data_IF_627060653238
#
_entry.id   IF_627060653238
#
_cell.length_a   1.000
_cell.length_b   1.000
_cell.length_c   1.000
_cell.angle_alpha   90.00
_cell.angle_beta   90.00
_cell.angle_gamma   90.00
#
_symmetry.space_group_name_H-M   'P 1'
#
loop_
_entity.id
_entity.type
_entity.pdbx_description
1 polymer ?
#
# COMPACT_ATOMS: atom_id res chain seq x y z
N UNK A 1 -1.19 -4.65 3.84
CA UNK A 1 -0.85 -3.47 2.44
C UNK A 1 -2.39 -3.86 1.59
N UNK A 2 -2.83 -2.90 0.95
CA UNK A 2 -3.63 -2.57 -0.26
C UNK A 2 -5.24 -2.58 0.24
N UNK A 3 -5.55 -2.76 1.39
CA UNK A 3 -7.10 -2.23 1.40
C UNK A 3 -7.78 -0.87 0.83
N UNK A 4 -5.96 -0.07 1.57
CA UNK A 4 -6.08 1.58 1.07
C UNK A 4 -6.61 2.04 -0.32
N UNK A 5 -6.23 0.35 -1.31
CA UNK A 5 -6.76 0.79 -2.84
C UNK A 5 -8.61 0.69 -3.26
N UNK A 6 -9.53 0.36 -2.08
CA UNK A 6 -10.39 1.09 -1.94
C UNK A 6 -11.04 2.15 -1.98
N UNK A 7 -10.23 3.08 -1.74
CA UNK A 7 -10.12 4.52 -1.64
C UNK A 7 -10.25 4.98 -2.81
N UNK A 8 -9.43 4.31 -3.67
CA UNK A 8 -9.42 5.10 -5.16
C UNK A 8 -10.32 4.82 -6.20
N UNK A 9 -11.39 3.68 -5.80
CA UNK A 9 -12.10 3.01 -6.05
C UNK A 9 -13.93 4.26 -5.33
N UNK A 10 -13.87 4.76 -4.52
CA UNK A 10 -14.59 5.16 -4.08
C UNK A 10 -15.88 5.81 -4.57
N UNK A 11 -15.47 7.03 -5.62
CA UNK A 11 -16.57 7.21 -6.20
C UNK A 11 -17.28 6.50 -7.28
N UNK A 12 -16.84 5.36 -7.11
CA UNK A 12 -18.11 3.95 -7.94
C UNK A 12 -18.99 3.35 -6.76
N UNK A 13 -18.49 3.77 -5.59
CA UNK A 13 -19.23 2.48 -5.03
C UNK A 13 -20.26 3.76 -4.31
N UNK A 14 -21.19 2.78 -3.92
CA UNK A 14 -22.91 3.35 -4.06
C UNK A 14 -22.56 3.52 -2.43
N UNK A 15 -23.06 4.31 -1.86
CA UNK A 15 -23.00 4.69 -0.50
C UNK A 15 -21.62 4.94 0.06
N UNK A 16 -20.23 5.51 -0.11
CA UNK A 16 -19.77 5.15 -0.06
C UNK A 16 -18.69 5.81 1.09
N UNK A 17 -19.43 6.62 1.93
CA UNK A 17 -19.42 7.51 3.43
C UNK A 17 -19.25 6.48 4.26
N UNK A 18 -20.72 4.98 4.28
CA UNK A 18 -20.99 3.65 4.94
C UNK A 18 -19.86 2.44 4.65
N UNK A 19 -20.23 2.54 3.35
CA UNK A 19 -20.11 1.19 2.60
C UNK A 19 -18.31 0.83 2.87
N UNK A 20 -17.33 2.00 2.22
CA UNK A 20 -15.60 1.92 2.47
C UNK A 20 -15.37 1.77 3.78
N UNK A 21 -15.87 2.52 4.90
CA UNK A 21 -15.21 2.30 6.30
C UNK A 21 -15.49 0.92 6.75
N UNK A 22 -16.52 0.71 6.54
CA UNK A 22 -17.01 -0.87 6.84
C UNK A 22 -16.58 -1.75 5.70
N UNK A 23 -16.47 -1.91 4.63
CA UNK A 23 -15.34 -2.76 4.05
C UNK A 23 -14.35 -3.02 4.32
N UNK A 24 -13.74 -1.47 5.00
CA UNK A 24 -12.41 -2.34 4.92
C UNK A 24 -11.70 -2.81 6.56
N UNK A 25 -12.78 -2.17 7.53
CA UNK A 25 -13.04 -3.40 8.67
C UNK A 25 -13.07 -4.03 8.41
N UNK A 26 -14.16 -4.40 7.86
CA UNK A 26 -14.62 -6.20 8.03
C UNK A 26 -13.37 -7.20 6.88
N UNK A 27 -12.94 -6.54 6.07
CA UNK A 27 -11.58 -7.04 5.04
C UNK A 27 -10.67 -7.10 6.06
N UNK A 28 -10.16 -6.24 6.45
CA UNK A 28 -9.21 -6.21 7.18
C UNK A 28 -9.01 -7.23 8.63
N UNK A 29 -10.02 -7.43 9.30
CA UNK A 29 -10.43 -8.11 10.37
C UNK A 29 -10.06 -9.72 9.84
N UNK A 30 -10.77 -10.10 8.69
CA UNK A 30 -11.26 -11.11 7.92
C UNK A 30 -9.36 -11.74 7.31
N UNK A 31 -8.95 -10.67 6.71
CA UNK A 31 -7.50 -10.98 6.50
C UNK A 31 -6.53 -11.07 7.77
N UNK A 32 -6.68 -10.40 8.74
CA UNK A 32 -6.10 -10.63 10.16
C UNK A 32 -6.62 -12.19 10.58
N UNK A 33 -7.68 -12.75 10.71
CA UNK A 33 -8.31 -14.05 10.95
C UNK A 33 -7.16 -14.70 10.02
N UNK A 34 -7.36 -14.80 8.75
CA UNK A 34 -6.54 -16.19 8.18
C UNK A 34 -5.48 -16.22 7.86
N UNK A 35 -4.64 -14.76 8.04
CA UNK A 35 -2.82 -14.30 8.81
C UNK A 35 -2.87 -15.11 10.14
N UNK A 36 -3.47 -15.42 11.28
CA UNK A 36 -3.45 -16.42 12.17
C UNK A 36 -3.28 -17.09 12.11
N UNK A 37 -4.38 -17.70 11.39
CA UNK A 37 -4.70 -19.22 11.08
C UNK A 37 -3.63 -19.41 10.23
N UNK A 38 -3.03 -19.29 9.08
CA UNK A 38 -1.94 -19.52 8.44
C UNK A 38 -0.61 -19.70 9.46
N UNK A 39 -0.48 -18.63 10.34
CA UNK A 39 1.19 -18.68 11.04
C UNK A 39 0.62 -19.79 12.31
N UNK A 40 -0.41 -19.91 12.35
CA UNK A 40 -0.14 -21.18 13.91
C UNK A 40 -0.33 -22.16 13.14
N UNK A 41 -0.63 -22.69 12.03
CA UNK A 41 -0.97 -23.96 10.90
C UNK A 41 0.40 -24.14 10.78
N UNK A 42 1.38 -22.66 10.02
CA UNK A 42 2.47 -23.15 9.92
C UNK A 42 3.41 -23.48 10.79
N UNK A 43 3.25 -22.95 12.09
CA UNK A 43 3.92 -22.94 13.48
C UNK A 43 3.51 -24.49 13.97
N UNK A 44 2.97 -24.70 13.82
CA UNK A 44 2.29 -26.22 14.41
C UNK A 44 2.81 -27.18 13.65
N UNK A 45 3.40 -26.85 11.78
CA UNK A 45 3.49 -27.76 10.93
C UNK A 45 5.46 -28.16 11.22
N UNK A 46 5.45 -27.02 10.95
CA UNK A 46 7.56 -26.84 10.84
C UNK A 46 8.02 -26.92 11.94
N UNK A 47 7.28 -26.47 12.97
CA UNK A 47 8.11 -26.29 14.41
C UNK A 47 9.50 -25.84 14.23
N UNK A 48 10.05 -26.02 14.99
CA UNK A 48 11.97 -25.64 15.13
C UNK A 48 12.57 -25.57 13.60
N UNK A 49 11.93 -26.16 12.67
CA UNK A 49 12.23 -26.07 11.23
C UNK A 49 11.59 -25.14 10.43
N UNK A 50 10.85 -24.13 11.01
CA UNK A 50 10.50 -22.79 10.40
C UNK A 50 11.84 -22.10 10.29
N UNK A 51 12.31 -21.78 11.36
CA UNK A 51 13.62 -20.86 11.15
C UNK A 51 14.62 -21.27 10.27
N UNK A 52 14.80 -22.43 9.43
CA UNK A 52 15.49 -22.69 8.23
C UNK A 52 14.75 -22.99 7.33
N UNK A 53 13.59 -21.89 7.03
CA UNK A 53 12.85 -22.43 5.91
C UNK A 53 12.32 -21.51 5.76
N UNK A 54 13.30 -20.39 4.97
CA UNK A 54 13.04 -18.63 4.87
C UNK A 54 12.30 -17.97 3.45
N UNK A 55 12.52 -19.17 2.59
CA UNK A 55 11.93 -18.67 1.03
C UNK A 55 10.47 -18.98 0.80
N UNK A 56 9.89 -20.11 1.37
CA UNK A 56 8.84 -20.29 1.10
C UNK A 56 7.81 -21.40 1.76
N UNK A 57 7.63 -20.77 3.30
CA UNK A 57 7.39 -21.90 4.18
C UNK A 57 5.41 -22.25 4.19
N UNK A 58 4.97 -21.75 3.38
CA UNK A 58 3.88 -21.79 3.31
C UNK A 58 3.78 -23.09 2.41
N UNK A 59 4.41 -23.32 1.62
CA UNK A 59 4.84 -23.90 0.23
C UNK A 59 5.67 -25.59 1.01
N UNK A 60 6.44 -24.90 1.76
CA UNK A 60 6.81 -26.60 2.80
C UNK A 60 6.17 -26.56 3.91
N UNK A 61 4.97 -25.97 4.26
CA UNK A 61 3.62 -26.81 4.90
C UNK A 61 3.28 -27.59 3.50
N UNK A 62 2.52 -27.40 2.89
CA UNK A 62 1.80 -27.78 1.38
C UNK A 62 2.56 -29.00 1.13
N UNK A 63 3.75 -29.23 1.19
CA UNK A 63 4.75 -30.26 0.74
C UNK A 63 4.44 -31.48 1.57
N UNK A 64 4.42 -31.11 3.32
CA UNK A 64 4.28 -32.25 4.39
C UNK A 64 2.82 -32.65 4.44
N UNK A 65 1.99 -31.86 3.88
CA UNK A 65 0.79 -32.26 4.15
C UNK A 65 0.09 -33.31 2.66
N UNK A 66 0.59 -32.92 1.66
CA UNK A 66 -0.17 -33.33 0.50
C UNK A 66 1.31 -33.80 -0.12
N UNK A 67 2.53 -33.83 -0.16
CA UNK A 67 3.71 -34.07 -1.20
C UNK A 67 4.07 -33.03 -2.18
N UNK A 68 5.05 -33.29 -3.14
CA UNK A 68 5.46 -32.30 -4.14
C UNK A 68 4.29 -31.56 -4.43
N UNK A 69 3.55 -32.33 -5.30
CA UNK A 69 2.31 -31.69 -6.20
C UNK A 69 1.67 -30.42 -4.98
N UNK A 70 1.31 -30.72 -3.33
CA UNK A 70 1.49 -29.50 -2.73
C UNK A 70 1.87 -28.04 -2.74
N UNK A 71 3.00 -28.26 -2.85
CA UNK A 71 4.15 -27.00 -2.88
C UNK A 71 3.88 -26.68 -4.29
N UNK A 72 4.32 -27.57 -5.30
CA UNK A 72 4.03 -26.90 -6.56
C UNK A 72 2.68 -26.31 -7.07
N UNK A 73 1.23 -26.70 -6.65
CA UNK A 73 -0.18 -26.35 -6.58
C UNK A 73 0.25 -24.66 -5.81
N UNK A 74 0.93 -24.61 -4.62
CA UNK A 74 0.77 -23.28 -3.77
C UNK A 74 1.66 -22.56 -4.75
N UNK A 75 2.70 -22.64 -4.96
CA UNK A 75 3.54 -21.84 -6.21
C UNK A 75 3.15 -21.20 -6.92
N UNK A 76 2.48 -21.92 -7.71
CA UNK A 76 1.66 -21.78 -9.34
C UNK A 76 0.34 -20.65 -8.56
N UNK A 77 -0.32 -20.80 -7.39
CA UNK A 77 -1.11 -19.94 -6.95
C UNK A 77 -0.63 -18.60 -6.40
N UNK A 78 0.57 -18.38 -5.41
CA UNK A 78 1.18 -17.13 -5.60
C UNK A 78 1.85 -16.61 -6.29
N UNK A 79 2.35 -17.17 -7.82
CA UNK A 79 2.32 -16.94 -9.19
C UNK A 79 1.43 -15.73 -9.72
N UNK A 80 0.57 -16.43 -9.85
CA UNK A 80 -1.01 -16.04 -10.00
C UNK A 80 -1.63 -14.82 -9.39
N UNK A 81 -1.41 -15.26 -8.05
CA UNK A 81 -1.60 -14.05 -7.36
C UNK A 81 -0.88 -12.73 -6.75
N UNK A 82 0.57 -12.90 -7.19
CA UNK A 82 1.29 -11.69 -7.29
C UNK A 82 1.10 -11.14 -8.56
N UNK A 83 0.97 -11.66 -10.01
CA UNK A 83 0.23 -10.96 -11.44
C UNK A 83 -0.39 -10.12 -11.08
N UNK A 84 -2.23 -10.93 -10.23
CA UNK A 84 -3.32 -9.74 -10.11
C UNK A 84 -3.01 -8.93 -9.39
N UNK A 85 -1.85 -8.96 -8.21
CA UNK A 85 -1.82 -7.61 -7.54
C UNK A 85 -1.14 -6.80 -8.31
N UNK A 86 -0.08 -7.00 -8.75
CA UNK A 86 0.53 -6.41 -9.30
C UNK A 86 -0.32 -5.55 -10.70
N UNK A 87 -1.21 -6.14 -11.19
CA UNK A 87 -2.54 -5.60 -12.18
C UNK A 87 -2.95 -4.31 -11.62
N UNK A 88 -3.54 -4.97 -10.62
CA UNK A 88 -4.04 -3.89 -9.49
C UNK A 88 -3.97 -2.68 -9.58
N UNK A 89 -2.45 -2.82 -8.65
CA UNK A 89 -1.13 -1.59 -8.28
C UNK A 89 -1.43 -1.01 -9.74
N UNK A 90 -0.60 -1.63 -10.77
CA UNK A 90 -0.57 -0.94 -11.81
C UNK A 90 -1.59 0.20 -12.80
N UNK A 91 -3.45 -0.82 -12.30
CA UNK A 91 -4.16 0.07 -12.78
C UNK A 91 -4.77 1.63 -11.14
N UNK A 92 -4.38 1.08 -10.27
CA UNK A 92 -5.23 2.27 -9.54
C UNK A 92 -3.43 3.06 -9.16
N UNK A 93 -2.62 3.24 -8.91
CA UNK A 93 -1.65 3.89 -9.11
C UNK A 93 -1.19 4.60 -10.02
N UNK A 94 -1.90 4.64 -12.03
CA UNK A 94 -1.91 4.96 -12.71
C UNK A 94 -3.02 6.10 -12.98
N UNK A 95 -4.31 6.08 -11.93
CA UNK A 95 -5.16 6.65 -11.55
C UNK A 95 -4.89 7.48 -10.85
N UNK A 96 -4.18 7.62 -9.76
CA UNK A 96 -4.10 8.47 -8.89
C UNK A 96 -2.72 9.36 -9.73
N UNK A 97 -1.43 8.69 -10.58
CA UNK A 97 -1.34 9.59 -10.83
C UNK A 97 -1.67 11.06 -11.78
N UNK A 98 -2.44 10.25 -12.70
CA UNK A 98 -3.26 10.89 -13.95
C UNK A 98 -4.02 11.79 -13.17
N UNK A 99 -4.73 11.72 -12.42
CA UNK A 99 -5.75 12.77 -11.24
C UNK A 99 -4.53 14.09 -10.55
N UNK A 100 -3.63 13.05 -10.06
CA UNK A 100 -2.80 14.40 -9.46
C UNK A 100 -2.28 15.61 -11.36
N UNK A 101 -1.91 14.29 -12.15
CA UNK A 101 -1.36 15.35 -12.87
C UNK A 101 -2.49 16.36 -13.53
N UNK A 102 -3.76 16.18 -13.52
CA UNK A 102 -5.10 17.10 -13.94
C UNK A 102 -4.77 18.16 -12.68
N UNK A 103 -4.96 17.72 -11.06
CA UNK A 103 -4.42 19.03 -10.35
C UNK A 103 -3.05 19.61 -10.32
N UNK A 104 -2.11 19.14 -11.56
CA UNK A 104 -0.98 19.88 -11.41
C UNK A 104 -0.48 19.21 -10.20
N UNK A 105 -0.48 18.46 -9.46
CA UNK A 105 0.77 18.06 -8.61
C UNK A 105 1.48 17.13 -9.32
N UNK A 106 1.50 16.51 -10.26
CA UNK A 106 2.47 15.67 -11.25
C UNK A 106 2.42 16.39 -12.68
N UNK A 107 3.95 15.84 -13.43
CA UNK A 107 3.63 16.29 -14.69
C UNK A 107 2.41 16.19 -15.71
N UNK A 108 2.40 17.73 -16.39
CA UNK A 108 0.99 17.13 -17.39
C UNK A 108 1.10 15.88 -18.21
N UNK A 109 2.05 15.49 -18.87
CA UNK A 109 1.47 14.80 -19.67
C UNK A 109 1.56 13.60 -19.16
N UNK A 110 1.33 12.96 -17.98
CA UNK A 110 0.99 11.91 -17.32
C UNK A 110 -0.88 12.41 -16.80
N UNK A 111 -1.65 13.30 -17.34
CA UNK A 111 -2.68 13.73 -17.86
C UNK A 111 -3.49 13.54 -18.81
N UNK A 112 -2.86 12.73 -19.86
CA UNK A 112 -2.90 11.91 -21.29
C UNK A 112 -3.64 10.79 -21.27
N UNK A 113 -4.87 10.70 -22.23
CA UNK A 113 -5.74 10.41 -21.94
C UNK A 113 -5.64 9.54 -23.87
N UNK A 114 -5.38 8.14 -23.83
CA UNK A 114 -5.32 7.62 -25.08
C UNK A 114 -6.49 7.75 -26.03
N UNK A 115 -6.28 8.29 -27.36
CA UNK A 115 -7.62 8.53 -28.09
C UNK A 115 -8.61 7.67 -28.13
N UNK A 116 -8.42 6.28 -28.34
CA UNK A 116 -8.98 5.52 -28.95
C UNK A 116 -9.85 4.59 -27.55
N UNK A 117 -8.88 4.52 -26.73
CA UNK A 117 -9.04 3.46 -24.93
C UNK A 117 -9.43 4.06 -24.39
N UNK A 118 -9.44 6.20 -23.91
CA UNK A 118 -10.23 6.63 -22.81
C UNK A 118 -9.16 6.20 -21.56
N UNK A 119 -7.87 5.49 -21.73
CA UNK A 119 -6.96 5.38 -20.80
C UNK A 119 -5.77 5.87 -20.66
N UNK A 120 -5.61 6.25 -19.60
CA UNK A 120 -4.18 7.22 -19.23
C UNK A 120 -2.73 6.55 -19.30
N UNK A 121 -2.50 6.17 -20.23
CA UNK A 121 -1.59 5.23 -21.39
C UNK A 121 0.15 5.88 -20.82
N UNK A 122 0.08 6.92 -20.54
CA UNK A 122 1.76 7.61 -20.24
C UNK A 122 1.59 7.27 -18.62
N UNK A 123 0.82 7.14 -18.00
CA UNK A 123 0.74 7.36 -16.35
C UNK A 123 1.38 5.97 -16.50
N UNK A 124 0.33 4.53 -17.12
CA UNK A 124 0.28 3.46 -16.74
C UNK A 124 1.89 2.61 -17.78
N UNK A 125 2.53 3.59 -18.26
CA UNK A 125 3.51 3.21 -19.05
C UNK A 125 4.69 3.53 -18.52
N UNK A 126 4.69 5.19 -17.43
CA UNK A 126 5.62 5.39 -16.56
C UNK A 126 5.77 5.00 -15.01
N UNK A 127 4.27 4.22 -14.67
CA UNK A 127 4.25 3.85 -13.79
C UNK A 127 5.01 2.28 -13.59
N UNK A 128 4.52 1.52 -14.31
CA UNK A 128 5.24 0.35 -15.49
C UNK A 128 6.50 0.09 -15.22
N UNK A 129 6.79 1.04 -16.10
CA UNK A 129 9.01 1.00 -16.09
C UNK A 129 9.31 1.25 -14.69
N UNK A 130 8.40 2.49 -14.00
CA UNK A 130 9.29 2.33 -12.57
C UNK A 130 9.52 1.37 -11.93
N UNK A 131 8.17 0.19 -11.96
CA UNK A 131 8.19 -1.01 -11.52
C UNK A 131 9.18 -1.76 -11.51
N UNK A 132 9.94 -1.77 -13.32
CA UNK A 132 10.31 -2.91 -13.93
C UNK A 132 11.64 -2.58 -13.34
N UNK A 133 11.94 -1.09 -13.27
CA UNK A 133 13.39 -0.27 -13.13
C UNK A 133 13.63 -0.80 -11.61
N UNK A 134 12.73 -0.62 -10.41
CA UNK A 134 12.83 -1.01 -9.09
C UNK A 134 13.23 -2.54 -9.44
N UNK A 135 12.54 -3.51 -9.94
CA UNK A 135 12.45 -5.05 -10.08
C UNK A 135 13.98 -5.26 -10.43
N UNK A 136 14.59 -4.98 -11.23
CA UNK A 136 16.07 -4.97 -11.63
C UNK A 136 17.08 -4.72 -10.66
N UNK A 137 16.76 -3.48 -10.55
CA UNK A 137 17.74 -2.74 -9.37
C UNK A 137 18.10 -3.14 -8.13
N UNK A 138 17.03 -3.92 -7.45
CA UNK A 138 16.83 -4.31 -6.23
C UNK A 138 16.58 -5.29 -5.75
N UNK A 139 17.52 -6.02 -4.54
CA UNK A 139 16.97 -7.51 -4.18
C UNK A 139 15.65 -7.11 -3.25
N UNK A 140 14.61 -8.02 -3.79
CA UNK A 140 13.04 -8.55 -2.98
C UNK A 140 13.42 -7.66 -1.46
N UNK A 141 14.21 -8.12 -0.64
CA UNK A 141 14.09 -7.70 0.68
C UNK A 141 13.92 -6.11 0.91
N UNK A 142 15.36 -5.60 -0.17
CA UNK A 142 15.20 -3.88 0.19
C UNK A 142 14.53 -3.06 -0.56
N UNK A 143 13.74 -3.81 -1.73
CA UNK A 143 12.57 -3.06 -1.85
C UNK A 143 11.33 -3.21 -0.79
N UNK A 144 10.93 -4.27 -0.61
CA UNK A 144 10.04 -4.43 0.76
C UNK A 144 10.12 -4.22 1.95
N UNK A 145 11.25 -3.68 2.35
CA UNK A 145 11.56 -2.78 3.73
C UNK A 145 11.22 -1.09 3.46
N UNK A 146 11.46 -0.54 1.72
CA UNK A 146 11.41 0.26 1.55
C UNK A 146 10.05 0.88 1.41
N UNK A 147 9.27 -0.09 0.37
CA UNK A 147 7.83 -0.14 0.54
C UNK A 147 7.02 0.03 1.91
N UNK A 148 7.24 -1.02 2.91
CA UNK A 148 7.34 -1.27 4.39
C UNK A 148 7.09 0.30 5.11
N UNK A 149 8.35 0.73 4.93
CA UNK A 149 8.61 1.79 5.78
C UNK A 149 7.87 3.36 5.04
N UNK A 150 7.90 3.49 3.15
CA UNK A 150 7.15 4.57 2.69
C UNK A 150 5.31 4.84 3.32
N UNK A 151 4.93 2.88 3.68
CA UNK A 151 3.32 2.96 3.93
C UNK A 151 3.26 2.94 5.26
N UNK A 152 4.21 2.94 6.17
CA UNK A 152 3.84 3.19 7.36
C UNK A 152 4.10 4.83 7.75
N UNK A 153 4.74 5.72 6.92
CA UNK A 153 4.86 6.76 7.03
C UNK A 153 3.73 7.59 6.18
N UNK A 154 2.88 6.86 5.17
CA UNK A 154 1.24 7.55 4.75
C UNK A 154 0.61 7.19 5.58
N UNK A 155 0.66 6.07 6.48
CA UNK A 155 -0.34 5.76 7.72
C UNK A 155 0.24 6.89 8.87
N UNK A 156 0.96 7.11 9.14
CA UNK A 156 1.42 8.38 10.51
C UNK A 156 0.56 9.54 9.98
N UNK A 157 1.24 9.90 8.24
CA UNK A 157 0.36 11.31 8.13
C UNK A 157 -1.12 11.37 8.32
N UNK A 158 -1.71 10.47 7.56
CA UNK A 158 -3.23 9.92 7.83
C UNK A 158 -3.87 10.27 9.28
N UNK A 159 -3.25 9.35 9.87
CA UNK A 159 -3.51 9.27 11.28
C UNK A 159 -3.72 10.53 12.01
N UNK A 160 -2.37 11.42 11.93
CA UNK A 160 -1.61 12.95 12.02
C UNK A 160 -3.60 14.03 11.73
N UNK A 161 -3.35 13.54 10.12
CA UNK A 161 -4.63 14.54 9.54
C UNK A 161 -6.13 14.20 10.28
N UNK A 162 -6.11 12.76 10.65
CA UNK A 162 -7.52 12.36 10.89
C UNK A 162 -7.48 12.99 12.60
N UNK A 163 -6.35 13.05 13.19
CA UNK A 163 -6.59 13.98 14.72
C UNK A 163 -6.89 15.73 14.44
N UNK A 164 -6.28 15.99 13.28
CA UNK A 164 -6.10 17.66 12.89
C UNK A 164 -7.66 18.14 12.78
N UNK A 165 -8.44 16.71 12.06
CA UNK A 165 -9.55 17.01 10.97
C UNK A 165 -11.15 17.11 12.25
N UNK A 166 -10.63 15.84 13.38
CA UNK A 166 -11.17 16.17 14.46
C UNK A 166 -11.50 16.89 15.35
N UNK A 167 -10.50 17.89 15.28
CA UNK A 167 -10.72 19.16 16.50
C UNK A 167 -11.28 20.46 15.50
N UNK A 168 -11.97 19.99 14.11
CA UNK A 168 -12.29 21.25 13.72
C UNK A 168 -14.08 20.79 13.89
N UNK A 169 -14.94 21.95 13.82
CA UNK A 169 -16.01 21.86 13.90
C UNK A 169 -17.00 21.57 12.41
N UNK A 170 -17.79 20.57 13.10
CA UNK A 170 -18.35 19.79 11.47
C UNK A 170 -19.76 20.78 11.33
N UNK A 171 -19.64 20.89 9.87
CA UNK A 171 -20.77 21.58 9.48
C UNK A 171 -21.99 20.80 9.58
N UNK A 172 -23.22 21.54 9.81
CA UNK A 172 -24.39 21.31 10.90
C UNK A 172 -24.74 20.45 9.21
N UNK A 173 -25.21 19.12 9.37
CA UNK A 173 -25.66 18.00 8.29
C UNK A 173 -25.37 17.54 8.07
N UNK A 174 -23.53 17.22 8.00
CA UNK A 174 -23.13 15.76 7.34
C UNK A 174 -23.00 14.84 8.99
N UNK A 175 -23.81 13.88 7.94
CA UNK A 175 -22.95 12.32 9.09
C UNK A 175 -22.03 12.23 8.21
N UNK A 176 -21.03 12.21 8.49
CA UNK A 176 -19.71 11.47 8.59
C UNK A 176 -19.34 10.45 10.22
N UNK A 177 -18.73 9.18 9.19
CA UNK A 177 -18.20 8.17 10.33
C UNK A 177 -17.34 8.66 11.15
N UNK A 178 -17.68 8.25 12.41
CA UNK A 178 -16.62 8.72 13.21
C UNK A 178 -16.24 7.34 13.79
N UNK A 179 -15.57 6.74 14.20
CA UNK A 179 -14.97 5.63 14.55
C UNK A 179 -14.72 5.72 15.99
N UNK A 180 -15.11 4.24 16.68
CA UNK A 180 -15.76 4.50 18.19
C UNK A 180 -13.96 4.48 18.57
N UNK A 181 -14.31 5.08 19.95
CA UNK A 181 -12.82 4.93 21.18
C UNK A 181 -11.85 6.52 20.96
N UNK A 182 -12.41 7.59 19.88
CA UNK A 182 -12.44 8.66 19.97
C UNK A 182 -10.34 9.01 19.85
N UNK A 183 -9.62 9.22 20.59
CA UNK A 183 -8.55 9.43 20.16
C UNK A 183 -7.46 8.21 20.64
N UNK A 184 -8.04 7.04 21.73
CA UNK A 184 -7.71 6.10 21.77
C UNK A 184 -6.72 5.05 20.61
N UNK A 185 -7.45 4.89 19.60
CA UNK A 185 -7.40 4.21 18.33
C UNK A 185 -6.13 5.37 17.43
N UNK A 186 -6.10 6.18 17.16
CA UNK A 186 -4.61 7.14 16.65
C UNK A 186 -3.95 7.07 17.84
N UNK A 187 -3.73 7.47 19.19
CA UNK A 187 -2.62 7.07 19.82
C UNK A 187 -1.83 5.84 19.99
N UNK A 188 -2.48 4.80 19.77
CA UNK A 188 -1.90 3.22 19.47
C UNK A 188 -1.61 3.39 18.27
N UNK A 189 -1.91 3.97 17.21
CA UNK A 189 -1.44 3.46 15.70
C UNK A 189 -0.10 4.54 15.88
N UNK A 190 -0.47 5.65 16.45
CA UNK A 190 0.93 6.03 16.13
C UNK A 190 2.15 5.63 16.44
N UNK A 191 1.73 4.81 17.94
CA UNK A 191 2.91 4.28 19.02
C UNK A 191 3.34 2.91 17.95
N UNK A 192 2.22 2.14 17.28
CA UNK A 192 2.82 1.41 16.82
C UNK A 192 3.64 1.60 15.69
N UNK A 193 3.46 2.57 15.07
CA UNK A 193 4.20 2.65 13.90
C UNK A 193 5.52 3.06 14.07
N UNK A 194 5.89 4.39 15.06
CA UNK A 194 6.80 4.77 15.34
C UNK A 194 7.81 3.30 16.47
N UNK A 195 6.98 2.37 16.89
CA UNK A 195 7.95 1.10 17.49
C UNK A 195 8.28 0.68 16.42
N UNK A 196 7.72 -0.02 15.03
CA UNK A 196 7.75 -0.15 14.29
C UNK A 196 8.96 0.24 13.18
N UNK A 197 8.78 1.32 12.86
CA UNK A 197 9.81 2.40 12.11
C UNK A 197 11.60 2.18 12.85
N UNK A 198 11.88 2.31 14.45
CA UNK A 198 12.80 2.06 15.29
C UNK A 198 13.31 0.80 15.22
N UNK A 199 12.67 -0.49 14.51
CA UNK A 199 13.15 -1.53 14.43
C UNK A 199 13.58 -1.53 12.81
N UNK A 200 13.79 -0.62 12.42
CA UNK A 200 14.77 -0.43 11.12
C UNK A 200 16.10 -0.04 11.28
N UNK A 201 17.14 -0.44 10.63
CA UNK A 201 18.39 -0.22 10.63
C UNK A 201 18.51 0.85 10.18
N UNK A 202 20.44 1.42 10.45
CA UNK A 202 20.64 2.55 9.81
C UNK A 202 20.50 2.64 8.33
N UNK A 203 20.67 1.68 7.83
CA UNK A 203 21.13 1.43 6.38
C UNK A 203 19.65 2.02 5.93
N UNK A 204 18.33 1.12 6.21
CA UNK A 204 17.21 1.15 6.11
C UNK A 204 16.63 2.54 6.08
N UNK A 205 16.92 3.27 7.48
CA UNK A 205 16.47 4.75 7.78
C UNK A 205 16.71 5.35 6.38
N UNK A 206 18.86 5.32 6.40
CA UNK A 206 19.04 6.42 5.40
C UNK A 206 18.38 6.10 3.95
N UNK A 207 17.93 5.07 3.23
CA UNK A 207 17.11 4.23 2.28
C UNK A 207 16.01 5.49 2.67
N UNK A 208 15.26 5.35 3.57
CA UNK A 208 13.97 5.71 3.21
C UNK A 208 13.89 7.49 3.36
N UNK A 209 14.60 7.80 4.27
CA UNK A 209 15.25 9.27 4.28
C UNK A 209 15.70 9.99 3.03
N UNK A 210 16.39 8.98 1.90
CA UNK A 210 16.89 9.18 0.81
C UNK A 210 15.46 9.17 -0.18
N UNK A 211 14.28 8.36 -0.34
CA UNK A 211 13.58 8.62 -0.90
C UNK A 211 12.74 9.64 -0.17
N UNK A 212 12.42 9.96 0.59
CA UNK A 212 11.38 11.20 0.43
C UNK A 212 12.06 12.36 0.05
N UNK A 213 13.30 12.59 0.79
CA UNK A 213 14.14 13.71 0.09
C UNK A 213 14.12 13.80 -1.48
N UNK A 214 14.28 12.84 -1.98
CA UNK A 214 13.62 12.55 -3.63
C UNK A 214 12.45 13.09 -3.89
N UNK A 215 11.44 12.59 -3.00
CA UNK A 215 9.81 12.79 -3.53
C UNK A 215 9.88 14.60 -2.96
N UNK A 216 10.26 14.87 -2.06
CA UNK A 216 10.19 15.71 -1.98
C UNK A 216 10.58 17.47 -2.71
N UNK A 217 12.30 16.98 -3.53
CA UNK A 217 12.68 17.53 -4.08
C UNK A 217 12.14 17.71 -5.79
N UNK A 218 11.35 16.42 -6.21
CA UNK A 218 10.37 16.69 -7.16
C UNK A 218 9.18 17.11 -6.94
N UNK A 219 8.32 17.64 -5.71
CA UNK A 219 7.50 18.33 -5.63
C UNK A 219 7.96 19.85 -5.42
N UNK A 220 9.26 20.10 -4.80
CA UNK A 220 9.82 21.24 -5.12
C UNK A 220 9.61 21.99 -6.46
N UNK A 221 10.34 21.07 -6.95
CA UNK A 221 10.64 21.27 -8.40
C UNK A 221 9.71 21.65 -9.41
N UNK A 222 8.50 21.26 -8.77
CA UNK A 222 7.18 21.54 -10.20
C UNK A 222 6.52 22.22 -9.61
N UNK A 223 6.30 22.78 -8.45
CA UNK A 223 6.03 24.00 -7.64
C UNK A 223 6.78 25.08 -8.10
N UNK A 224 7.77 25.00 -8.24
CA UNK A 224 8.93 26.15 -9.17
C UNK A 224 8.69 26.24 -10.80
N UNK A 225 8.26 25.54 -11.18
CA UNK A 225 7.96 25.10 -12.91
C UNK A 225 6.75 25.29 -13.08
N UNK A 226 5.99 25.48 -11.83
CA UNK A 226 4.24 25.94 -12.12
C UNK A 226 3.94 27.39 -11.62
N UNK A 227 4.94 27.98 -10.63
CA UNK A 227 5.03 29.71 -10.56
C UNK A 227 5.67 30.47 -11.68
N UNK A 228 6.45 29.68 -12.86
CA UNK A 228 7.13 30.31 -13.84
C UNK A 228 6.25 30.27 -15.24
N UNK A 229 5.07 29.40 -15.07
CA UNK A 229 4.60 29.26 -16.18
C UNK A 229 3.18 30.06 -15.97
N UNK A 230 2.71 30.62 -14.38
CA UNK A 230 1.30 31.22 -14.02
C UNK A 230 1.86 32.79 -14.63
#
# INVERSE_FOLDING_TARGET
>A
AGFESALGTSGEIKNPKRTVPLGILLGGVLVLIVYLLLQAVTQGILGAQMAAVKDAPLAAVAEKIVGPIGATILLLTAAVSCFGSVSADVLNASRVLFAGAKDGVFPWPLSKLHPKFATPHIAITAFGSMIFILSVSGGFKQLAILASAAILLVYLAVILATVKLRSKPQEAGEKTFRAPGGLLFPVIGIAAIIWLLTSLTKWEILSTLIFIAAIILIYVVMLYIKKIKA
#
